data_IF_164866086416
#
_entry.id   IF_164866086416
#
_cell.length_a   1.000
_cell.length_b   1.000
_cell.length_c   1.000
_cell.angle_alpha   90.00
_cell.angle_beta   90.00
_cell.angle_gamma   90.00
#
_symmetry.space_group_name_H-M   'P 1'
#
loop_
_entity.id
_entity.type
_entity.pdbx_description
1 polymer ?
#
# COMPACT_ATOMS: atom_id res chain seq x y z
N UNK A 1 -7.61 15.49 27.78
CA UNK A 1 -8.57 15.74 26.85
C UNK A 1 -8.66 16.25 25.55
N UNK A 2 -7.75 15.41 24.63
CA UNK A 2 -7.44 16.23 23.57
C UNK A 2 -8.42 15.75 22.68
N UNK A 3 -9.42 16.35 21.60
CA UNK A 3 -10.57 16.34 20.83
C UNK A 3 -10.13 15.32 19.55
N UNK A 4 -10.89 14.25 19.56
CA UNK A 4 -11.15 13.51 18.19
C UNK A 4 -10.86 14.53 16.89
N UNK A 5 -10.03 14.41 16.59
CA UNK A 5 -10.14 14.93 15.02
C UNK A 5 -10.19 14.31 13.90
N UNK A 6 -11.31 14.11 13.55
CA UNK A 6 -12.51 14.17 12.18
C UNK A 6 -11.36 13.31 11.54
N UNK A 7 -12.37 12.40 11.33
CA UNK A 7 -12.00 11.14 10.09
C UNK A 7 -13.39 11.55 9.02
N UNK A 8 -12.71 12.23 8.24
CA UNK A 8 -12.73 12.40 6.65
C UNK A 8 -13.52 11.31 6.02
N UNK A 9 -14.73 10.76 6.65
CA UNK A 9 -15.53 9.90 5.57
C UNK A 9 -16.10 10.80 4.52
N UNK A 10 -15.51 11.05 3.73
CA UNK A 10 -16.09 11.77 2.54
C UNK A 10 -16.95 10.62 1.83
N UNK A 11 -18.34 10.69 2.35
CA UNK A 11 -19.47 10.44 1.43
C UNK A 11 -20.12 11.40 0.16
N UNK A 12 -19.40 11.15 -1.21
CA UNK A 12 -19.74 11.95 -2.37
C UNK A 12 -20.61 11.14 -2.98
N UNK A 13 -21.90 11.33 -2.61
CA UNK A 13 -23.49 11.59 -3.41
C UNK A 13 -23.15 11.89 -4.85
N UNK A 14 -22.98 12.21 -5.65
CA UNK A 14 -22.59 12.99 -6.90
C UNK A 14 -24.37 13.02 -7.53
N UNK A 15 -25.54 13.79 -6.98
CA UNK A 15 -26.29 14.60 -8.15
C UNK A 15 -26.46 14.97 -9.18
N UNK A 16 -26.84 14.09 -9.90
CA UNK A 16 -26.97 15.03 -11.30
C UNK A 16 -26.86 16.44 -11.23
N UNK A 17 -26.41 16.97 -12.49
CA UNK A 17 -26.72 18.28 -13.42
C UNK A 17 -26.29 18.33 -14.83
N UNK A 18 -26.92 18.18 -15.89
CA UNK A 18 -26.41 17.76 -16.95
C UNK A 18 -25.08 18.40 -17.88
N UNK A 19 -24.10 17.59 -17.88
CA UNK A 19 -23.04 17.66 -18.60
C UNK A 19 -23.10 17.62 -20.04
N UNK A 20 -22.63 18.36 -21.19
CA UNK A 20 -22.54 18.11 -22.38
C UNK A 20 -21.11 17.23 -22.62
N UNK A 21 -21.62 16.28 -23.80
CA UNK A 21 -20.98 15.62 -24.49
C UNK A 21 -19.61 15.86 -24.36
N UNK A 22 -18.66 17.41 -24.61
CA UNK A 22 -17.82 17.29 -24.58
C UNK A 22 -16.70 16.96 -23.15
N UNK A 23 -17.12 17.87 -22.06
CA UNK A 23 -16.84 17.82 -20.95
C UNK A 23 -16.57 15.92 -19.93
N UNK A 24 -17.17 15.62 -21.13
CA UNK A 24 -17.42 13.88 -20.42
C UNK A 24 -15.59 13.16 -20.88
N UNK A 25 -15.49 13.68 -22.04
CA UNK A 25 -14.10 13.04 -22.79
C UNK A 25 -12.71 13.69 -22.17
N UNK A 26 -12.71 14.87 -21.33
CA UNK A 26 -11.74 15.39 -20.99
C UNK A 26 -12.12 15.18 -18.50
N UNK A 27 -13.90 14.45 -18.30
CA UNK A 27 -13.32 13.68 -16.85
C UNK A 27 -13.05 12.83 -17.38
N UNK A 28 -12.24 12.02 -18.10
CA UNK A 28 -11.80 10.89 -18.02
C UNK A 28 -10.74 10.74 -17.61
N UNK A 29 -10.21 11.76 -18.53
CA UNK A 29 -8.38 11.88 -18.03
C UNK A 29 -8.08 11.96 -16.54
N UNK A 30 -8.80 12.71 -15.76
CA UNK A 30 -8.48 13.20 -14.21
C UNK A 30 -9.15 12.39 -13.13
N UNK A 31 -9.71 10.60 -13.68
CA UNK A 31 -10.35 10.11 -11.98
C UNK A 31 -9.22 9.97 -11.36
N UNK A 32 -9.02 10.91 -10.79
CA UNK A 32 -8.32 10.50 -9.24
C UNK A 32 -9.46 9.79 -8.93
N UNK A 33 -8.73 8.08 -8.98
CA UNK A 33 -9.17 7.25 -7.76
C UNK A 33 -9.15 7.33 -6.86
N UNK A 34 -11.05 7.69 -6.42
CA UNK A 34 -11.24 7.74 -4.81
C UNK A 34 -11.38 6.77 -4.17
N UNK A 35 -10.21 6.56 -3.19
CA UNK A 35 -9.69 5.43 -2.59
C UNK A 35 -10.93 5.49 -1.51
N UNK A 36 -11.66 3.92 -0.93
CA UNK A 36 -12.39 4.36 -0.39
C UNK A 36 -12.33 4.23 1.17
N UNK A 37 -11.26 3.60 1.30
CA UNK A 37 -10.94 3.31 2.70
C UNK A 37 -8.94 3.70 2.57
N UNK A 38 -8.45 4.21 4.10
CA UNK A 38 -7.34 4.83 4.30
C UNK A 38 -6.74 4.76 5.75
N UNK A 39 -5.44 4.32 5.83
CA UNK A 39 -5.65 3.97 7.04
C UNK A 39 -3.94 4.13 7.54
N UNK A 40 -3.50 4.70 8.48
CA UNK A 40 -2.85 5.10 8.80
C UNK A 40 -1.07 3.79 9.40
N UNK A 41 -0.20 4.15 9.36
CA UNK A 41 1.34 2.60 9.73
C UNK A 41 0.85 2.48 10.94
N UNK A 42 -0.12 2.97 11.93
CA UNK A 42 -0.44 2.41 13.63
C UNK A 42 -1.50 1.09 13.22
N UNK A 43 -2.02 0.54 12.46
CA UNK A 43 -2.89 -0.18 12.16
C UNK A 43 -2.41 -0.99 11.04
N UNK A 44 -1.02 -1.35 10.42
CA UNK A 44 -0.47 -2.26 9.60
C UNK A 44 -0.64 -3.41 10.37
N UNK A 45 0.03 -3.60 11.47
CA UNK A 45 -0.16 -5.13 12.29
C UNK A 45 -1.46 -5.26 12.19
N UNK A 46 -2.61 -4.79 11.47
CA UNK A 46 -4.10 -5.58 11.68
C UNK A 46 -4.34 -5.08 9.98
N UNK A 47 -2.99 -5.62 9.18
CA UNK A 47 -3.54 -5.52 7.54
C UNK A 47 -2.46 -6.59 7.19
N UNK A 48 -3.10 -7.92 6.54
CA UNK A 48 -2.49 -9.37 6.47
C UNK A 48 -1.71 -9.10 5.03
N UNK A 49 -0.54 -8.66 4.62
CA UNK A 49 -0.29 -8.99 3.50
C UNK A 49 0.59 -10.26 2.84
N UNK A 50 0.46 -11.50 3.79
CA UNK A 50 0.89 -12.57 3.03
C UNK A 50 0.25 -12.98 1.84
N UNK A 51 0.46 -14.06 1.13
CA UNK A 51 0.05 -13.96 -0.21
C UNK A 51 -0.15 -12.86 -1.31
N UNK A 52 -0.07 -11.80 -0.65
CA UNK A 52 -0.72 -10.46 -1.23
C UNK A 52 0.41 -10.08 -2.53
N UNK A 53 0.16 -9.91 -3.54
CA UNK A 53 0.59 -9.60 -5.07
C UNK A 53 0.87 -8.34 -5.29
N UNK A 54 2.47 -7.91 -5.10
CA UNK A 54 2.52 -6.64 -6.08
C UNK A 54 2.69 -6.20 -7.40
N UNK A 55 1.47 -5.13 -8.03
CA UNK A 55 1.12 -5.18 -9.27
C UNK A 55 2.28 -4.25 -9.51
N UNK A 56 2.82 -3.26 -9.16
CA UNK A 56 3.84 -2.38 -9.36
C UNK A 56 4.00 -1.59 -8.67
N UNK A 57 5.42 -1.14 -8.70
CA UNK A 57 5.99 -0.03 -7.87
C UNK A 57 6.50 1.21 -8.63
N UNK A 58 6.06 2.54 -7.54
CA UNK A 58 5.97 3.63 -8.49
C UNK A 58 7.27 4.58 -7.49
N UNK A 59 8.35 4.67 -7.35
CA UNK A 59 9.38 5.59 -6.66
C UNK A 59 9.82 7.13 -7.40
N UNK A 60 9.21 8.12 -6.39
CA UNK A 60 9.85 9.09 -6.69
C UNK A 60 11.15 9.73 -5.08
N UNK A 61 11.26 11.27 -5.66
CA UNK A 61 11.78 11.48 -4.15
C UNK A 61 11.08 11.67 -2.91
N UNK A 62 10.35 11.69 -2.85
CA UNK A 62 9.39 12.05 -1.87
C UNK A 62 7.86 10.42 -1.16
N UNK A 63 8.40 9.62 -2.25
CA UNK A 63 7.63 8.65 -2.16
C UNK A 63 7.84 7.01 -2.86
N UNK A 64 7.75 5.91 -2.16
CA UNK A 64 7.25 4.79 -3.02
C UNK A 64 5.85 4.60 -2.94
N UNK A 65 5.26 4.26 -3.87
CA UNK A 65 4.00 3.90 -4.18
C UNK A 65 3.74 2.52 -4.50
N UNK A 66 3.16 1.77 -3.63
CA UNK A 66 3.13 0.03 -3.80
C UNK A 66 1.95 -0.09 -4.63
N UNK A 67 1.57 -0.38 -5.41
CA UNK A 67 -0.16 -1.00 -6.28
C UNK A 67 0.18 -2.20 -5.96
N UNK A 68 -1.07 -3.13 -4.96
CA UNK A 68 -1.30 -4.80 -4.61
C UNK A 68 -2.60 -4.53 -5.08
N UNK A 69 -2.16 -5.73 -5.50
CA UNK A 69 -3.55 -6.56 -6.03
C UNK A 69 -4.82 -6.65 -5.40
N UNK A 70 -4.75 -7.03 -3.84
CA UNK A 70 -5.51 -7.07 -2.39
C UNK A 70 -4.83 -7.32 -1.31
N UNK A 71 -5.33 -7.23 -0.34
CA UNK A 71 -4.77 -7.87 0.88
C UNK A 71 -5.75 -8.12 1.61
N UNK A 72 -5.66 -8.58 3.25
CA UNK A 72 -6.76 -8.91 4.19
C UNK A 72 -6.62 -7.92 5.13
N UNK A 73 -7.87 -7.48 5.69
CA UNK A 73 -8.22 -6.19 6.83
C UNK A 73 -8.48 -7.76 7.85
N UNK A 74 -7.75 -7.61 9.08
CA UNK A 74 -7.93 -8.42 10.34
C UNK A 74 -9.27 -7.82 11.13
N UNK A 75 -10.26 -8.94 11.65
CA UNK A 75 -11.13 -7.90 12.50
C UNK A 75 -10.62 -7.16 13.60
N UNK A 76 -10.06 -7.20 13.66
CA UNK A 76 -8.93 -6.04 14.75
C UNK A 76 -8.93 -4.61 14.47
N UNK A 77 -8.77 -4.53 12.78
CA UNK A 77 -8.66 -3.32 12.42
C UNK A 77 -9.82 -2.27 12.58
N UNK A 78 -9.72 -1.35 12.66
CA UNK A 78 -11.11 -0.19 13.02
C UNK A 78 -11.46 -0.17 11.54
N UNK A 79 -11.25 -0.12 10.83
CA UNK A 79 -12.03 0.01 9.73
C UNK A 79 -12.74 -1.43 8.94
N UNK A 80 -12.51 -2.45 9.65
CA UNK A 80 -13.25 -3.77 9.32
C UNK A 80 -14.37 -3.67 10.71
N UNK A 81 -15.59 -3.98 10.14
CA UNK A 81 -16.82 -3.63 10.61
C UNK A 81 -17.63 -5.45 11.20
N UNK A 82 -16.56 -6.21 10.31
CA UNK A 82 -17.00 -7.61 10.34
C UNK A 82 -16.01 -8.26 11.27
N UNK A 83 -16.34 -9.69 11.95
CA UNK A 83 -15.72 -10.34 13.08
C UNK A 83 -14.97 -11.02 12.08
N UNK A 84 -14.73 -11.35 11.09
CA UNK A 84 -13.89 -11.71 10.46
C UNK A 84 -13.02 -11.43 9.38
N UNK A 85 -11.63 -11.84 8.93
CA UNK A 85 -10.59 -10.78 8.09
C UNK A 85 -11.69 -10.64 6.81
N UNK A 86 -11.22 -9.94 6.01
CA UNK A 86 -11.91 -9.19 4.35
C UNK A 86 -11.24 -8.77 3.42
N UNK A 87 -10.85 -9.32 2.64
CA UNK A 87 -9.97 -9.39 1.30
C UNK A 87 -10.84 -7.57 0.96
N UNK A 88 -9.46 -6.61 0.63
CA UNK A 88 -9.84 -5.33 0.23
C UNK A 88 -9.95 -5.02 -1.45
N UNK A 89 -9.75 -6.27 -2.28
CA UNK A 89 -9.60 -5.54 -3.61
C UNK A 89 -8.25 -5.07 -3.90
N UNK A 90 -8.11 -3.85 -4.97
CA UNK A 90 -7.24 -3.34 -5.34
C UNK A 90 -6.84 -1.94 -4.51
N UNK A 91 -4.84 -1.89 -3.70
CA UNK A 91 -4.82 -1.31 -2.44
C UNK A 91 -3.66 -0.62 -3.05
N UNK A 92 -3.11 -0.02 -2.08
CA UNK A 92 -2.40 0.63 -2.15
C UNK A 92 -1.25 1.34 -0.72
N UNK A 93 0.11 0.58 -0.58
CA UNK A 93 0.68 1.01 0.16
C UNK A 93 1.91 1.77 -0.15
N UNK A 94 1.82 3.22 0.60
CA UNK A 94 2.49 4.28 0.14
C UNK A 94 3.92 4.69 1.25
N UNK A 95 5.11 4.41 0.89
CA UNK A 95 6.00 4.93 1.90
C UNK A 95 6.63 6.55 2.16
N UNK A 96 6.16 7.47 2.60
CA UNK A 96 6.33 8.57 2.75
C UNK A 96 7.58 8.77 3.13
N UNK A 97 8.48 10.18 2.46
CA UNK A 97 9.72 10.45 2.85
C UNK A 97 10.95 9.52 3.44
N UNK A 98 10.96 8.19 1.92
CA UNK A 98 11.63 7.11 2.04
C UNK A 98 13.20 7.58 2.04
N UNK A 99 13.73 7.21 3.12
CA UNK A 99 15.36 7.44 3.60
C UNK A 99 16.64 6.47 3.21
N UNK A 100 15.92 5.06 2.91
CA UNK A 100 16.88 4.21 1.81
C UNK A 100 15.67 3.38 1.58
N UNK A 101 16.04 2.76 0.42
CA UNK A 101 14.91 1.86 0.11
C UNK A 101 16.57 1.03 -0.67
N UNK A 102 16.08 -0.25 -0.30
CA UNK A 102 17.34 -1.85 -0.90
C UNK A 102 16.49 -3.07 -0.69
N UNK A 103 16.71 -3.61 -2.30
CA UNK A 103 16.23 -4.86 -2.29
C UNK A 103 17.37 -5.45 -3.23
N UNK A 104 16.94 -6.85 -3.06
CA UNK A 104 17.60 -7.95 -3.41
C UNK A 104 17.51 -9.23 -3.49
N UNK A 105 17.49 -9.72 -4.84
CA UNK A 105 16.95 -11.28 -4.88
C UNK A 105 17.95 -12.19 -4.67
N UNK A 106 17.68 -13.38 -4.18
CA UNK A 106 18.75 -14.79 -3.68
C UNK A 106 18.87 -15.51 -4.97
N UNK A 107 20.09 -15.69 -4.69
CA UNK A 107 20.90 -16.84 -6.04
C UNK A 107 20.33 -18.42 -5.73
N UNK A 108 20.51 -19.04 -5.77
CA UNK A 108 19.79 -20.53 -6.10
C UNK A 108 21.20 -20.87 -4.47
N UNK A 109 22.46 -20.16 -4.02
CA UNK A 109 22.83 -21.16 -3.18
C UNK A 109 23.04 -20.05 -1.45
N UNK A 110 21.68 -18.95 -1.89
CA UNK A 110 21.07 -18.10 -0.93
C UNK A 110 22.30 -16.83 -1.31
N UNK A 111 23.11 -16.69 -2.23
CA UNK A 111 23.75 -15.31 -1.94
C UNK A 111 22.91 -14.39 -2.42
N UNK A 112 22.81 -12.93 -1.74
CA UNK A 112 22.03 -11.85 -2.16
C UNK A 112 22.49 -11.03 -2.90
N UNK A 113 21.98 -10.86 -4.57
CA UNK A 113 22.25 -9.73 -5.23
C UNK A 113 21.33 -8.86 -5.16
N UNK A 114 21.96 -7.56 -5.60
CA UNK A 114 21.23 -6.23 -5.48
C UNK A 114 20.02 -6.11 -6.11
N UNK A 115 19.48 -5.48 -6.27
CA UNK A 115 18.15 -5.31 -7.60
C UNK A 115 17.75 -3.94 -7.19
N UNK A 116 16.98 -3.16 -8.36
CA UNK A 116 16.16 -2.12 -8.02
C UNK A 116 14.96 -2.68 -7.66
N UNK A 117 14.09 -2.13 -6.69
CA UNK A 117 12.64 -2.28 -6.27
C UNK A 117 11.59 -2.35 -7.18
N UNK A 118 11.56 -1.14 -8.55
CA UNK A 118 10.61 -1.13 -9.40
C UNK A 118 10.84 -1.84 -10.63
N UNK A 119 11.89 -3.11 -10.50
CA UNK A 119 12.32 -3.98 -11.57
C UNK A 119 11.38 -5.42 -11.09
N UNK A 120 10.97 -5.50 -9.91
CA UNK A 120 9.79 -6.77 -9.54
C UNK A 120 9.18 -6.44 -10.39
N UNK A 121 9.01 -7.58 -10.95
CA UNK A 121 7.93 -8.22 -12.00
C UNK A 121 6.55 -8.61 -11.39
N UNK A 122 6.15 -9.18 -10.29
CA UNK A 122 4.72 -9.71 -9.93
C UNK A 122 5.47 -10.73 -8.53
N UNK A 123 5.96 -9.57 -7.44
CA UNK A 123 6.51 -10.00 -6.17
C UNK A 123 5.36 -10.29 -4.87
N UNK A 124 5.02 -11.69 -4.83
CA UNK A 124 4.41 -12.26 -3.86
C UNK A 124 4.82 -12.05 -2.39
N UNK A 125 3.81 -11.28 -1.87
CA UNK A 125 4.55 -11.41 -0.24
C UNK A 125 4.39 -12.06 0.38
N UNK A 126 5.16 -12.90 1.01
CA UNK A 126 5.19 -13.87 2.14
C UNK A 126 5.23 -13.35 3.59
N UNK A 127 5.95 -12.23 3.72
CA UNK A 127 6.33 -11.69 4.98
C UNK A 127 6.45 -10.39 4.85
N UNK A 128 5.49 -9.66 5.97
CA UNK A 128 5.57 -7.81 5.91
C UNK A 128 6.05 -7.92 7.39
N UNK A 129 7.13 -6.92 7.81
CA UNK A 129 7.29 -6.37 8.91
C UNK A 129 7.46 -5.29 9.26
N UNK A 130 6.92 -4.64 10.17
CA UNK A 130 7.46 -3.22 10.39
C UNK A 130 8.19 -2.87 11.69
N UNK A 131 9.23 -1.93 11.82
CA UNK A 131 9.93 -1.91 12.92
C UNK A 131 10.49 -0.44 13.11
N UNK A 132 9.80 0.13 14.63
CA UNK A 132 10.65 1.43 14.67
C UNK A 132 11.80 1.58 14.95
N UNK A 133 12.47 2.80 14.08
CA UNK A 133 13.53 3.21 14.25
C UNK A 133 14.13 4.62 14.67
N UNK A 134 15.09 4.82 14.99
CA UNK A 134 15.44 6.27 15.89
C UNK A 134 14.91 7.29 14.94
N UNK A 135 15.16 7.15 13.38
CA UNK A 135 14.42 8.05 12.62
C UNK A 135 13.42 7.50 11.77
N UNK A 136 12.60 7.43 12.07
CA UNK A 136 10.97 6.51 11.26
C UNK A 136 10.70 5.27 11.57
N UNK A 137 10.72 4.58 10.72
CA UNK A 137 10.33 3.00 10.53
C UNK A 137 11.20 1.95 9.63
N UNK A 138 11.26 1.16 9.74
CA UNK A 138 11.94 0.26 8.86
C UNK A 138 10.70 -0.73 8.39
N UNK A 139 10.43 -0.94 7.12
CA UNK A 139 9.44 -1.93 6.84
C UNK A 139 10.48 -2.96 5.49
N UNK A 140 10.22 -4.32 6.10
CA UNK A 140 11.02 -5.46 5.97
C UNK A 140 10.16 -6.46 4.61
N UNK A 141 10.46 -6.65 3.71
CA UNK A 141 9.24 -7.52 2.98
C UNK A 141 9.89 -8.70 2.55
N UNK A 142 9.66 -9.90 2.70
CA UNK A 142 10.29 -10.96 2.29
C UNK A 142 9.14 -11.48 1.37
N UNK A 143 9.96 -12.39 0.36
CA UNK A 143 8.57 -12.70 -0.84
C UNK A 143 9.19 -13.13 -1.82
N UNK A 144 8.54 -14.08 -3.02
CA UNK A 144 9.13 -14.35 -4.16
C UNK A 144 8.96 -13.62 -5.82
N UNK A 145 9.73 -13.61 -6.21
CA UNK A 145 9.57 -13.14 -7.76
C UNK A 145 10.35 -13.63 -8.66
N UNK A 146 9.88 -14.68 -9.16
CA UNK A 146 11.08 -15.76 -9.73
C UNK A 146 11.36 -16.59 -9.00
N UNK A 147 12.26 -16.24 -8.07
CA UNK A 147 13.67 -16.20 -7.09
C UNK A 147 12.82 -15.31 -5.53
N UNK A 148 13.34 -16.22 -4.41
CA UNK A 148 13.07 -15.49 -2.92
C UNK A 148 13.76 -14.22 -2.55
N UNK A 149 13.29 -13.15 -2.49
CA UNK A 149 13.70 -11.79 -1.94
C UNK A 149 13.20 -11.06 -1.27
N UNK A 150 14.69 -10.14 -1.10
CA UNK A 150 13.86 -8.85 0.31
C UNK A 150 14.34 -7.49 0.11
N UNK A 151 13.54 -6.76 0.56
CA UNK A 151 12.90 -5.26 0.03
C UNK A 151 12.62 -4.81 1.74
N UNK A 152 13.82 -3.94 1.84
CA UNK A 152 13.70 -2.67 2.97
C UNK A 152 13.46 -1.40 2.58
N UNK A 153 12.64 -1.13 3.26
CA UNK A 153 12.33 0.38 2.82
C UNK A 153 12.51 1.42 4.68
N UNK A 154 13.42 2.25 4.61
CA UNK A 154 13.25 3.01 5.74
C UNK A 154 12.51 4.10 5.02
N UNK A 155 11.47 4.87 5.87
CA UNK A 155 10.70 5.74 5.71
C UNK A 155 10.22 6.63 7.09
N UNK A 156 9.49 7.34 6.38
CA UNK A 156 8.76 8.35 7.70
C UNK A 156 7.62 8.09 8.46
N UNK A 157 6.73 7.75 7.21
CA UNK A 157 5.15 6.83 7.29
C UNK A 157 4.86 6.05 6.44
N UNK A 158 3.93 5.16 6.59
CA UNK A 158 3.24 4.58 5.43
C UNK A 158 1.90 4.42 5.37
N UNK A 159 1.14 5.11 4.73
CA UNK A 159 -0.23 5.00 4.75
C UNK A 159 -0.50 4.14 3.82
N UNK A 160 -1.51 3.56 4.18
CA UNK A 160 -2.21 2.32 3.71
C UNK A 160 -3.39 2.68 2.92
N UNK A 161 -3.88 2.57 1.59
CA UNK A 161 -5.23 2.97 1.11
C UNK A 161 -5.84 1.95 0.06
N UNK A 162 -6.97 1.37 0.33
CA UNK A 162 -7.73 0.28 -0.57
C UNK A 162 -9.29 0.63 -0.81
N UNK A 163 -9.59 0.30 -2.01
CA UNK A 163 -10.58 0.70 -2.61
C UNK A 163 -12.06 0.15 -2.19
N UNK A 164 -12.45 -1.00 -1.75
CA UNK A 164 -13.54 -1.78 -1.19
C UNK A 164 -12.91 -2.98 -0.02
N UNK A 165 -14.00 -3.20 0.52
CA UNK A 165 -14.37 -4.96 1.46
C UNK A 165 -15.14 -5.88 0.29
#
# INVERSE_FOLDING_TARGET
>A
MRPIESWCVSWCLSREAGVQKKDFLEMVVNQVEDWVYSTDDNYLDDVDFHDAVVKSIHQTDSEIIVEIESVNILPQHPLNPFKVAKNTGECRLIFTNPLASAAAIFAPDGTPEPMICTDFKQLEILQFDCVEQETGKLYKIFGVDDQFCEWKVQAEASPFTGMSF
#
